data_IF_596001116474
#
_entry.id   IF_596001116474
#
_cell.length_a   1.000
_cell.length_b   1.000
_cell.length_c   1.000
_cell.angle_alpha   90.00
_cell.angle_beta   90.00
_cell.angle_gamma   90.00
#
_symmetry.space_group_name_H-M   'P 1'
#
loop_
_entity.id
_entity.type
_entity.pdbx_description
1 polymer ?
#
# COMPACT_ATOMS: atom_id res chain seq x y z
N UNK A 1 44.50 5.29 -9.14
CA UNK A 1 43.50 5.15 -10.29
C UNK A 1 42.00 5.59 -9.92
N UNK A 2 41.45 6.89 -11.06
CA UNK A 2 40.03 7.54 -10.70
C UNK A 2 39.43 6.68 -11.70
N UNK A 3 38.14 6.05 -11.12
CA UNK A 3 37.22 5.87 -12.17
C UNK A 3 36.30 6.73 -12.69
N UNK A 4 36.27 6.45 -13.85
CA UNK A 4 35.50 7.57 -14.68
C UNK A 4 34.16 6.79 -14.76
N UNK A 5 32.83 7.97 -14.31
CA UNK A 5 31.52 7.36 -14.75
C UNK A 5 31.42 7.89 -15.67
N UNK A 6 31.37 7.37 -17.16
CA UNK A 6 30.74 8.18 -18.45
C UNK A 6 29.37 7.99 -18.13
N UNK A 7 28.56 9.34 -18.28
CA UNK A 7 27.19 9.36 -17.94
C UNK A 7 27.02 10.13 -19.88
N UNK A 8 25.53 9.08 -20.15
CA UNK A 8 25.57 8.94 -21.81
C UNK A 8 24.30 10.85 -21.75
N UNK A 9 24.67 11.71 -22.94
CA UNK A 9 24.21 12.32 -22.82
C UNK A 9 23.15 12.59 -23.45
N UNK A 10 21.98 12.13 -22.43
CA UNK A 10 20.79 12.98 -23.22
C UNK A 10 19.43 13.01 -21.93
N UNK A 11 20.22 13.70 -20.69
CA UNK A 11 19.06 14.20 -19.82
C UNK A 11 18.71 15.80 -20.07
N UNK A 12 17.85 15.90 -20.12
CA UNK A 12 17.15 17.54 -19.18
C UNK A 12 17.91 16.68 -17.68
N UNK A 13 17.85 17.65 -16.93
CA UNK A 13 18.24 17.59 -15.38
C UNK A 13 17.29 16.59 -14.92
N UNK A 14 17.81 15.63 -14.33
CA UNK A 14 16.54 14.88 -13.87
C UNK A 14 16.05 15.45 -12.28
N UNK A 15 14.90 15.54 -12.75
CA UNK A 15 14.22 16.66 -11.30
C UNK A 15 14.66 15.96 -9.99
N UNK A 16 15.15 16.89 -8.87
CA UNK A 16 14.73 16.13 -7.43
C UNK A 16 14.11 15.46 -7.29
N UNK A 17 13.85 14.63 -6.39
CA UNK A 17 12.88 13.93 -5.73
C UNK A 17 11.93 12.40 -6.61
N UNK A 18 12.76 12.39 -7.76
CA UNK A 18 12.92 10.75 -8.13
C UNK A 18 13.61 9.69 -7.75
N UNK A 19 12.97 8.59 -7.18
CA UNK A 19 14.33 7.76 -6.65
C UNK A 19 14.75 6.84 -7.92
N UNK A 20 16.03 7.08 -7.74
CA UNK A 20 16.81 6.60 -8.81
C UNK A 20 17.56 5.01 -8.62
N UNK A 21 17.53 4.59 -7.50
CA UNK A 21 17.76 3.26 -7.02
C UNK A 21 16.95 3.23 -5.77
N UNK A 22 16.55 1.67 -6.02
CA UNK A 22 15.21 1.01 -4.38
C UNK A 22 16.61 0.05 -3.94
N UNK A 23 16.94 -0.20 -3.10
CA UNK A 23 17.74 -0.90 -2.57
C UNK A 23 17.01 -1.55 -1.13
N UNK A 24 16.59 -2.71 -1.53
CA UNK A 24 15.94 -3.88 -0.58
C UNK A 24 17.00 -4.48 0.16
N UNK A 25 16.99 -4.36 1.55
CA UNK A 25 17.72 -4.74 2.25
C UNK A 25 17.52 -6.15 3.50
N UNK A 26 17.19 -6.99 2.90
CA UNK A 26 16.31 -8.38 3.69
C UNK A 26 17.98 -8.62 4.47
N UNK A 27 18.00 -8.22 5.06
CA UNK A 27 19.16 -8.70 6.67
C UNK A 27 20.29 -9.67 6.15
N UNK A 28 20.48 -9.78 4.81
CA UNK A 28 21.72 -10.81 4.79
C UNK A 28 22.24 -10.46 3.80
N UNK A 29 23.41 -9.63 3.91
CA UNK A 29 24.19 -9.67 2.37
C UNK A 29 24.32 -8.92 1.09
N UNK A 30 22.11 -9.27 0.93
CA UNK A 30 22.03 -8.96 -0.47
C UNK A 30 21.39 -7.96 -0.59
N UNK A 31 21.98 -6.33 -0.73
CA UNK A 31 20.75 -5.40 -1.18
C UNK A 31 20.69 -5.68 -2.73
N UNK A 32 19.47 -6.33 -2.69
CA UNK A 32 18.37 -5.96 -4.18
C UNK A 32 18.36 -4.73 -4.88
N UNK A 33 18.37 -4.40 -5.91
CA UNK A 33 18.05 -3.33 -6.22
C UNK A 33 17.61 -3.24 -7.55
N UNK A 34 16.55 -2.13 -7.86
CA UNK A 34 15.97 -2.09 -9.16
C UNK A 34 16.47 -1.39 -9.88
N UNK A 35 15.63 -1.47 -11.51
CA UNK A 35 16.12 -0.65 -12.01
C UNK A 35 15.02 0.30 -12.58
N UNK A 36 14.80 1.44 -13.30
CA UNK A 36 13.27 2.56 -13.42
C UNK A 36 13.07 2.95 -14.88
N UNK A 37 12.28 2.55 -15.44
CA UNK A 37 12.38 3.02 -16.46
C UNK A 37 10.96 4.03 -16.55
N UNK A 38 11.28 5.36 -17.57
CA UNK A 38 9.97 6.09 -17.82
C UNK A 38 10.16 6.50 -19.09
N UNK A 39 8.49 7.07 -19.33
CA UNK A 39 8.31 7.38 -20.23
C UNK A 39 8.51 9.40 -20.46
N UNK A 40 8.30 9.80 -21.63
CA UNK A 40 8.74 10.79 -22.08
C UNK A 40 7.70 12.37 -21.07
N UNK A 41 6.83 11.54 -20.40
CA UNK A 41 5.85 12.44 -19.06
C UNK A 41 6.43 12.04 -18.11
N UNK A 42 7.80 11.52 -17.76
CA UNK A 42 8.31 11.40 -16.50
C UNK A 42 7.32 10.46 -15.62
N UNK A 43 5.94 9.11 -16.27
CA UNK A 43 5.56 8.51 -15.74
C UNK A 43 6.22 7.27 -15.99
N UNK A 44 6.43 6.53 -14.21
CA UNK A 44 7.03 4.93 -14.26
C UNK A 44 6.60 4.12 -15.43
N UNK A 45 7.36 3.39 -16.17
CA UNK A 45 6.22 2.63 -16.79
C UNK A 45 7.00 1.37 -16.48
N UNK A 46 8.05 1.00 -15.72
CA UNK A 46 8.48 -0.57 -15.75
C UNK A 46 9.70 -0.17 -14.11
N UNK A 47 9.57 -1.27 -13.75
CA UNK A 47 10.49 -1.55 -12.61
C UNK A 47 10.64 -2.82 -12.60
N UNK A 48 12.14 -3.52 -12.32
CA UNK A 48 12.89 -4.67 -12.57
C UNK A 48 13.96 -4.77 -11.74
N UNK A 49 14.59 -6.02 -11.83
CA UNK A 49 16.21 -6.09 -11.07
C UNK A 49 16.90 -5.75 -11.88
N UNK A 50 17.77 -4.76 -11.06
CA UNK A 50 19.24 -4.21 -11.72
C UNK A 50 19.92 -5.14 -11.72
N UNK A 51 20.27 -6.31 -11.37
CA UNK A 51 20.87 -7.47 -11.45
C UNK A 51 21.27 -8.06 -12.88
N UNK A 52 19.80 -7.25 -13.93
CA UNK A 52 19.77 -8.10 -15.26
C UNK A 52 19.07 -9.81 -14.73
N UNK A 53 18.84 -10.36 -13.46
CA UNK A 53 18.10 -11.08 -14.02
C UNK A 53 16.55 -11.06 -14.46
N UNK A 54 16.52 -12.46 -15.09
CA UNK A 54 14.67 -12.26 -15.57
C UNK A 54 14.00 -12.77 -14.37
N UNK A 55 13.05 -11.96 -13.41
CA UNK A 55 12.41 -13.05 -13.19
C UNK A 55 11.68 -12.32 -11.85
N UNK A 56 11.67 -10.84 -12.23
CA UNK A 56 10.82 -9.59 -11.78
C UNK A 56 10.64 -8.94 -12.01
N UNK A 57 9.27 -8.67 -12.85
CA UNK A 57 8.88 -7.37 -13.47
C UNK A 57 7.45 -6.52 -13.06
N UNK A 58 7.59 -4.99 -12.77
CA UNK A 58 5.94 -4.79 -12.54
C UNK A 58 6.10 -3.56 -13.44
N UNK A 59 5.12 -3.30 -14.26
CA UNK A 59 4.63 -2.64 -15.13
C UNK A 59 3.47 -1.56 -15.03
N UNK A 60 3.67 -0.73 -15.71
CA UNK A 60 2.81 0.54 -15.35
C UNK A 60 2.06 1.27 -16.01
N UNK A 61 0.63 1.72 -15.92
CA UNK A 61 0.36 2.35 -17.14
C UNK A 61 -1.01 3.23 -16.58
N UNK A 62 -1.03 4.50 -17.50
CA UNK A 62 -1.71 5.61 -16.58
C UNK A 62 -2.92 6.24 -18.26
N UNK A 63 -3.81 6.85 -17.51
CA UNK A 63 -4.79 7.68 -17.88
C UNK A 63 -4.38 9.04 -18.90
N UNK A 64 -4.72 9.49 -19.57
CA UNK A 64 -4.59 10.82 -20.10
C UNK A 64 -4.67 11.75 -19.36
N UNK A 65 -4.82 11.91 -18.15
CA UNK A 65 -4.90 12.67 -16.99
C UNK A 65 -3.55 12.72 -16.49
N UNK A 66 -2.78 11.78 -16.78
CA UNK A 66 -1.64 11.24 -15.69
C UNK A 66 -1.87 10.14 -14.61
N UNK A 67 -3.22 9.79 -14.31
CA UNK A 67 -3.43 9.01 -12.92
C UNK A 67 -3.04 7.19 -13.54
N UNK A 68 -2.02 6.88 -12.31
CA UNK A 68 -1.80 5.37 -12.69
C UNK A 68 -3.36 4.61 -12.55
N UNK A 69 -3.87 4.12 -13.62
CA UNK A 69 -4.60 3.28 -13.73
C UNK A 69 -4.32 1.77 -13.66
N UNK A 70 -3.25 0.91 -13.87
CA UNK A 70 -2.96 -0.14 -13.88
C UNK A 70 -1.72 -0.42 -13.09
N UNK A 71 -1.74 -1.69 -12.49
CA UNK A 71 0.07 -2.00 -11.90
C UNK A 71 0.11 -3.61 -12.02
N UNK A 72 0.84 -4.26 -12.42
CA UNK A 72 1.33 -5.83 -13.17
C UNK A 72 2.19 -5.72 -12.32
N UNK A 73 2.66 -6.65 -11.18
CA UNK A 73 3.76 -7.17 -10.82
C UNK A 73 3.89 -9.07 -11.01
N UNK A 74 4.88 -8.79 -11.88
CA UNK A 74 5.28 -10.40 -12.10
C UNK A 74 6.70 -10.88 -11.36
N UNK A 75 6.41 -12.19 -11.23
CA UNK A 75 7.55 -12.85 -10.17
C UNK A 75 7.31 -14.10 -11.54
N UNK A 76 8.72 -14.03 -11.86
CA UNK A 76 9.15 -15.01 -12.66
C UNK A 76 10.32 -16.15 -12.10
N UNK A 77 10.16 -16.54 -11.24
CA UNK A 77 11.04 -16.56 -10.34
C UNK A 77 12.74 -17.61 -10.80
N UNK A 78 12.10 -18.78 -11.71
CA UNK A 78 12.97 -18.92 -12.68
C UNK A 78 12.68 -19.85 -13.79
N UNK A 79 12.49 -19.73 -15.02
CA UNK A 79 12.11 -20.42 -16.63
C UNK A 79 11.59 -21.74 -15.91
N UNK A 80 10.95 -22.55 -14.97
CA UNK A 80 10.20 -23.90 -15.17
C UNK A 80 9.19 -23.27 -15.90
N UNK A 81 8.88 -23.36 -17.07
CA UNK A 81 7.53 -23.32 -18.19
C UNK A 81 6.19 -23.66 -17.34
N UNK A 82 5.84 -23.94 -16.32
CA UNK A 82 5.11 -24.41 -15.46
C UNK A 82 4.01 -24.03 -14.55
N UNK A 83 4.35 -22.30 -14.22
CA UNK A 83 3.57 -21.52 -12.75
C UNK A 83 4.02 -20.23 -13.27
N UNK A 84 3.40 -19.24 -13.01
CA UNK A 84 3.48 -17.79 -13.58
C UNK A 84 2.36 -16.92 -12.17
N UNK A 85 3.29 -16.26 -11.07
CA UNK A 85 2.50 -15.32 -10.38
C UNK A 85 2.40 -14.01 -10.55
N UNK A 86 0.97 -13.62 -10.48
CA UNK A 86 1.03 -11.88 -11.02
C UNK A 86 0.11 -11.31 -10.13
N UNK A 87 0.29 -9.96 -9.46
CA UNK A 87 -0.13 -9.67 -8.47
C UNK A 87 -0.68 -7.92 -10.06
N UNK A 88 -1.92 -8.04 -10.08
CA UNK A 88 -2.50 -7.16 -10.31
C UNK A 88 -3.17 -5.83 -9.67
N UNK A 89 -2.85 -4.84 -9.77
CA UNK A 89 -3.45 -3.77 -9.57
C UNK A 89 -4.48 -2.63 -10.17
N UNK A 90 -5.77 -2.50 -9.39
CA UNK A 90 -6.39 -1.58 -11.12
C UNK A 90 -7.10 -0.60 -10.25
N UNK A 91 -6.88 1.06 -10.65
CA UNK A 91 -7.19 1.65 -10.12
C UNK A 91 -7.91 2.83 -10.81
N UNK A 92 -9.28 3.15 -9.84
CA UNK A 92 -10.20 3.75 -10.66
C UNK A 92 -10.21 5.63 -9.91
N UNK A 93 -10.42 6.67 -10.81
CA UNK A 93 -10.06 7.43 -10.48
C UNK A 93 -11.66 8.34 -10.55
N UNK A 94 -12.42 9.59 -10.41
CA UNK A 94 -13.37 10.38 -10.53
C UNK A 94 -12.90 11.61 -11.02
N UNK A 95 -13.99 12.41 -11.72
CA UNK A 95 -14.10 13.47 -12.61
C UNK A 95 -12.95 14.58 -12.26
N UNK A 96 -12.14 14.66 -10.48
CA UNK A 96 -11.65 15.60 -10.09
C UNK A 96 -10.23 14.97 -9.86
N UNK A 97 -9.89 13.85 -10.73
CA UNK A 97 -8.99 12.77 -10.30
C UNK A 97 -8.50 12.62 -8.72
N UNK A 98 -9.67 12.09 -8.04
CA UNK A 98 -9.51 11.56 -6.74
C UNK A 98 -9.36 10.09 -6.97
N UNK A 99 -8.57 8.98 -6.28
CA UNK A 99 -8.57 7.76 -6.15
C UNK A 99 -9.90 7.41 -5.55
N UNK A 100 -10.88 6.27 -6.40
CA UNK A 100 -12.31 6.15 -6.10
C UNK A 100 -12.71 4.79 -5.74
N UNK A 101 -11.45 4.13 -6.23
CA UNK A 101 -11.27 2.82 -6.41
C UNK A 101 -10.33 1.89 -6.50
N UNK A 102 -9.89 0.54 -5.47
CA UNK A 102 -8.26 -0.02 -6.14
C UNK A 102 -8.80 -1.53 -6.15
N UNK A 103 -9.22 -2.13 -6.88
CA UNK A 103 -8.76 -3.79 -6.58
C UNK A 103 -8.00 -4.31 -7.07
N UNK A 104 -7.19 -4.96 -6.05
CA UNK A 104 -5.68 -6.04 -6.36
C UNK A 104 -6.33 -7.53 -6.18
N UNK A 105 -5.72 -8.26 -7.65
CA UNK A 105 -5.83 -9.59 -7.77
C UNK A 105 -4.05 -10.32 -7.37
N UNK A 106 -4.36 -11.27 -6.64
CA UNK A 106 -3.20 -12.71 -7.12
C UNK A 106 -3.74 -13.25 -7.87
N UNK A 107 -2.84 -13.53 -8.88
CA UNK A 107 -3.28 -14.59 -9.79
C UNK A 107 -2.36 -15.86 -10.18
N UNK A 108 -2.88 -16.43 -10.51
CA UNK A 108 -1.30 -17.72 -10.28
C UNK A 108 -1.42 -18.52 -11.66
N UNK A 109 -0.82 -19.24 -12.20
CA UNK A 109 -1.27 -19.94 -13.54
C UNK A 109 -0.34 -21.08 -12.96
N UNK A 110 -0.70 -22.37 -13.70
CA UNK A 110 -0.55 -23.87 -13.47
C UNK A 110 0.05 -24.48 -14.91
N UNK A 111 0.33 -25.73 -15.12
CA UNK A 111 1.03 -25.79 -16.31
C UNK A 111 -0.81 -26.30 -16.78
N UNK A 112 -0.55 -25.96 -18.28
CA UNK A 112 -1.75 -26.84 -19.12
C UNK A 112 -3.21 -25.92 -18.95
N UNK A 113 -2.85 -24.79 -18.27
CA UNK A 113 -4.23 -23.96 -18.17
C UNK A 113 -3.97 -22.46 -19.44
N UNK A 114 -5.09 -22.40 -19.73
CA UNK A 114 -5.53 -21.52 -20.85
C UNK A 114 -4.75 -20.12 -20.23
N UNK A 115 -5.26 -19.57 -19.24
CA UNK A 115 -5.31 -18.17 -18.71
C UNK A 115 -4.88 -18.30 -16.89
N UNK A 116 -4.54 -17.17 -17.16
CA UNK A 116 -4.31 -16.77 -15.34
C UNK A 116 -5.79 -16.82 -14.20
N UNK A 117 -5.65 -17.35 -13.14
CA UNK A 117 -6.70 -17.72 -12.04
C UNK A 117 -6.19 -16.82 -11.14
N UNK A 118 -7.55 -15.86 -10.82
CA UNK A 118 -7.01 -15.40 -9.38
C UNK A 118 -7.83 -16.29 -8.43
N UNK A 119 -6.87 -15.96 -7.28
CA UNK A 119 -7.07 -17.04 -5.85
C UNK A 119 -8.08 -15.53 -5.00
N UNK A 120 -7.34 -14.41 -4.52
CA UNK A 120 -7.56 -13.59 -3.83
C UNK A 120 -7.89 -12.35 -4.60
N UNK A 121 -8.88 -11.47 -4.06
CA UNK A 121 -9.63 -10.15 -4.78
C UNK A 121 -9.65 -9.29 -3.41
N UNK A 122 -8.73 -8.08 -3.04
CA UNK A 122 -9.24 -7.13 -2.40
C UNK A 122 -10.36 -6.12 -3.04
N UNK A 123 -10.72 -5.12 -2.36
CA UNK A 123 -11.64 -4.20 -3.07
C UNK A 123 -11.40 -3.07 -1.97
N UNK A 124 -10.92 -1.95 -2.52
CA UNK A 124 -10.79 -0.71 -1.32
C UNK A 124 -11.95 0.36 -2.55
N UNK A 125 -13.09 0.94 -1.76
CA UNK A 125 -13.68 1.91 -1.97
C UNK A 125 -13.65 3.06 -1.54
N UNK A 126 -12.73 4.36 -2.11
CA UNK A 126 -12.83 5.66 -1.13
C UNK A 126 -13.63 6.49 -1.02
N UNK A 127 -14.36 6.93 -0.87
CA UNK A 127 -15.55 8.01 -0.53
C UNK A 127 -15.07 9.32 -0.42
N UNK A 128 -14.17 10.51 -1.30
CA UNK A 128 -13.61 11.71 -1.14
C UNK A 128 -14.94 12.41 -0.86
N UNK A 129 -15.70 12.36 -1.22
CA UNK A 129 -16.62 13.31 -0.70
C UNK A 129 -17.40 13.51 0.70
N UNK A 130 -17.17 11.91 1.46
CA UNK A 130 -17.79 11.90 2.77
C UNK A 130 -17.12 12.14 3.60
N UNK A 131 -15.90 12.73 3.41
CA UNK A 131 -15.09 13.15 5.00
C UNK A 131 -13.69 12.28 4.68
N UNK A 132 -13.04 11.36 3.45
CA UNK A 132 -12.35 10.39 3.53
C UNK A 132 -12.78 9.17 4.12
N UNK A 133 -14.12 8.16 4.51
CA UNK A 133 -14.72 7.36 4.57
C UNK A 133 -14.21 6.48 3.70
N UNK A 134 -13.65 5.03 3.96
CA UNK A 134 -13.55 3.93 3.16
C UNK A 134 -13.69 2.65 3.43
N UNK A 135 -13.83 1.62 2.54
CA UNK A 135 -14.61 0.80 3.12
C UNK A 135 -13.32 -0.73 1.94
N UNK A 136 -12.74 -1.60 2.81
CA UNK A 136 -12.35 -2.60 2.35
C UNK A 136 -12.93 -3.66 2.46
N UNK A 137 -12.69 -4.99 1.03
CA UNK A 137 -13.28 -6.36 1.23
C UNK A 137 -12.37 -6.91 0.66
N UNK A 138 -12.19 -8.11 1.16
CA UNK A 138 -11.33 -9.33 0.93
C UNK A 138 -11.86 -10.39 0.74
N UNK A 139 -12.19 -11.02 -0.27
CA UNK A 139 -12.91 -12.50 -0.81
C UNK A 139 -11.51 -13.61 -1.54
N UNK A 140 -11.96 -14.55 -1.47
CA UNK A 140 -11.04 -15.74 -2.02
C UNK A 140 -12.35 -16.36 -2.58
N UNK A 141 -11.50 -16.84 -3.83
CA UNK A 141 -12.35 -18.27 -4.70
C UNK A 141 -12.94 -19.54 -3.62
N UNK A 142 -13.79 -19.75 -3.77
CA UNK A 142 -13.93 -21.18 -3.04
C UNK A 142 -13.59 -22.26 -3.76
N UNK A 143 -14.00 -22.25 -5.91
CA UNK A 143 -13.57 -23.12 -6.40
C UNK A 143 -12.67 -23.10 -7.27
N UNK A 144 -11.55 -23.65 -7.13
CA UNK A 144 -9.98 -23.36 -7.23
C UNK A 144 -10.40 -23.93 -9.24
N UNK A 145 -11.41 -24.28 -9.47
CA UNK A 145 -12.16 -25.32 -11.06
C UNK A 145 -12.89 -24.24 -11.55
N UNK A 146 -13.35 -23.15 -10.52
CA UNK A 146 -14.21 -21.94 -11.55
C UNK A 146 -14.04 -21.46 -13.01
N UNK A 147 -15.05 -22.22 -13.94
CA UNK A 147 -14.62 -21.33 -15.08
C UNK A 147 -15.04 -19.91 -15.37
N UNK A 148 -14.43 -18.86 -16.08
CA UNK A 148 -14.02 -17.64 -16.24
C UNK A 148 -15.08 -16.72 -15.84
N UNK A 149 -16.70 -17.41 -15.40
CA UNK A 149 -17.66 -16.08 -16.36
C UNK A 149 -18.29 -16.07 -14.29
N UNK A 150 -18.42 -16.66 -13.24
CA UNK A 150 -19.37 -16.60 -12.50
C UNK A 150 -18.50 -17.50 -11.29
N UNK A 151 -17.18 -16.71 -11.10
CA UNK A 151 -16.27 -17.25 -9.30
C UNK A 151 -17.67 -17.15 -8.46
N UNK A 152 -17.43 -18.06 -7.60
CA UNK A 152 -18.14 -18.17 -5.80
C UNK A 152 -16.74 -18.08 -5.41
N UNK A 153 -17.33 -17.16 -4.88
CA UNK A 153 -16.13 -15.65 -3.97
C UNK A 153 -17.12 -15.73 -2.30
N UNK A 154 -16.07 -16.46 -1.24
CA UNK A 154 -16.04 -16.20 -0.42
C UNK A 154 -15.88 -14.91 0.48
N UNK A 155 -16.78 -14.18 1.33
CA UNK A 155 -16.07 -13.19 1.39
C UNK A 155 -15.47 -13.13 3.26
N UNK A 156 -13.97 -12.82 3.04
CA UNK A 156 -13.35 -13.31 4.61
C UNK A 156 -12.96 -12.34 5.22
N UNK A 157 -13.29 -11.19 4.62
CA UNK A 157 -12.70 -9.29 5.57
C UNK A 157 -13.63 -8.85 4.85
N UNK A 158 -14.23 -7.92 5.96
CA UNK A 158 -14.72 -6.46 5.43
C UNK A 158 -14.48 -5.34 6.88
N UNK A 159 -14.07 -4.41 6.32
CA UNK A 159 -13.24 -3.17 7.34
C UNK A 159 -14.12 -1.83 6.67
N UNK A 160 -14.36 -1.51 7.61
CA UNK A 160 -14.67 0.11 7.39
C UNK A 160 -14.33 1.25 8.15
N UNK A 161 -13.52 2.54 7.15
CA UNK A 161 -13.40 2.93 8.35
C UNK A 161 -13.75 4.67 8.23
N UNK A 162 -14.07 4.80 9.59
CA UNK A 162 -14.76 6.26 9.38
C UNK A 162 -13.94 7.26 10.84
N UNK A 163 -13.99 8.54 10.41
CA UNK A 163 -12.93 9.55 11.14
C UNK A 163 -14.41 9.91 12.03
N UNK A 164 -14.18 10.28 13.02
CA UNK A 164 -15.25 10.86 14.11
C UNK A 164 -14.23 12.11 14.45
N UNK A 165 -14.86 13.17 14.54
CA UNK A 165 -14.51 14.72 14.54
C UNK A 165 -13.61 14.95 13.86
N UNK A 166 -12.19 15.53 14.42
CA UNK A 166 -11.24 15.98 13.83
C UNK A 166 -9.59 14.98 14.12
N UNK A 167 -10.05 14.52 15.38
CA UNK A 167 -8.68 13.57 15.95
C UNK A 167 -8.91 11.98 16.17
N UNK A 168 -10.14 11.48 15.86
CA UNK A 168 -10.90 10.04 15.90
C UNK A 168 -10.99 9.10 14.51
N UNK A 169 -9.74 7.99 14.28
CA UNK A 169 -10.33 7.13 12.83
C UNK A 169 -10.52 5.75 13.90
N UNK A 170 -11.67 5.55 13.67
CA UNK A 170 -12.37 4.33 13.78
C UNK A 170 -12.61 3.00 12.75
N UNK A 171 -11.95 2.24 13.10
CA UNK A 171 -12.01 0.61 12.20
C UNK A 171 -12.91 -0.18 12.28
N UNK A 172 -13.87 -0.39 11.74
CA UNK A 172 -14.79 -1.49 11.87
C UNK A 172 -14.77 -2.60 11.08
N UNK A 173 -14.79 -3.95 11.74
CA UNK A 173 -14.92 -5.37 11.12
C UNK A 173 -16.38 -6.00 11.38
N UNK A 174 -16.48 -6.17 9.90
CA UNK A 174 -17.95 -7.28 9.84
C UNK A 174 -17.24 -8.59 10.74
N UNK A 175 -18.46 -9.23 11.56
CA UNK A 175 -18.51 -10.83 12.15
C UNK A 175 -19.66 -11.46 11.67
N UNK A 176 -19.42 -12.51 11.82
CA UNK A 176 -20.65 -13.69 10.91
C UNK A 176 -21.34 -14.03 12.55
N UNK A 177 -22.29 -13.53 12.68
CA UNK A 177 -23.73 -13.09 13.78
C UNK A 177 -23.85 -14.69 13.63
N UNK A 178 -24.65 -14.83 12.39
CA UNK A 178 -25.23 -15.98 12.37
C UNK A 178 -24.75 -17.59 11.81
N UNK A 179 -23.30 -17.45 11.59
CA UNK A 179 -22.61 -18.76 11.39
C UNK A 179 -23.06 -19.58 9.92
N UNK A 180 -23.47 -18.21 9.05
CA UNK A 180 -23.79 -18.62 7.61
C UNK A 180 -22.75 -18.13 6.61
N UNK A 181 -21.42 -17.49 7.12
CA UNK A 181 -20.32 -17.09 6.49
C UNK A 181 -20.45 -15.34 6.23
N UNK A 182 -19.74 -15.02 6.07
CA UNK A 182 -19.51 -13.52 6.43
C UNK A 182 -20.42 -12.72 5.18
N UNK A 183 -21.10 -11.90 5.05
CA UNK A 183 -22.03 -11.30 4.46
C UNK A 183 -22.78 -9.74 4.43
N UNK A 184 -23.23 -9.32 3.37
CA UNK A 184 -24.33 -8.00 3.81
C UNK A 184 -24.88 -7.96 4.93
N UNK A 185 -25.72 -8.88 5.74
CA UNK A 185 -26.53 -8.91 6.86
C UNK A 185 -25.84 -8.47 7.85
N UNK A 186 -24.57 -9.08 7.91
CA UNK A 186 -23.41 -8.99 8.89
C UNK A 186 -23.34 -7.99 10.04
N UNK A 187 -23.43 -7.69 11.24
CA UNK A 187 -23.32 -6.28 12.09
C UNK A 187 -21.42 -6.07 11.82
N UNK A 188 -21.35 -4.86 12.32
CA UNK A 188 -20.10 -4.22 12.18
C UNK A 188 -19.93 -4.37 13.67
N UNK A 189 -18.44 -4.96 14.24
CA UNK A 189 -17.93 -4.68 15.35
C UNK A 189 -16.45 -3.60 15.46
N UNK A 190 -16.15 -2.80 16.50
CA UNK A 190 -14.71 -1.86 16.43
C UNK A 190 -13.75 -2.96 16.43
N UNK A 191 -12.95 -3.14 15.46
CA UNK A 191 -11.39 -3.83 15.14
C UNK A 191 -10.34 -2.73 16.24
N UNK A 192 -10.66 -1.47 15.61
CA UNK A 192 -9.42 0.02 15.99
C UNK A 192 -9.94 0.83 16.15
N UNK A 193 -9.27 1.85 16.81
CA UNK A 193 -9.73 3.37 17.18
C UNK A 193 -8.12 3.74 17.42
N UNK A 194 -7.64 4.38 16.43
CA UNK A 194 -6.68 5.72 16.47
C UNK A 194 -7.10 6.98 16.97
N UNK A 195 -6.14 7.45 18.07
CA UNK A 195 -6.14 8.78 18.49
C UNK A 195 -5.45 9.65 18.29
N UNK A 196 -5.67 10.76 17.51
CA UNK A 196 -4.26 11.58 17.09
C UNK A 196 -4.28 13.29 18.08
N UNK A 197 -3.44 13.93 18.01
CA UNK A 197 -2.84 14.56 18.62
C UNK A 197 -4.03 16.22 18.49
N UNK A 198 -5.08 16.87 19.04
CA UNK A 198 -5.51 18.07 18.78
C UNK A 198 -4.13 18.91 19.14
N UNK A 199 -4.35 20.49 18.15
CA UNK A 199 -4.92 20.13 16.83
C UNK A 199 -3.99 20.12 15.72
N UNK A 200 -2.87 18.91 15.82
CA UNK A 200 -1.99 18.07 15.07
C UNK A 200 -2.30 17.34 14.39
N UNK A 201 -2.85 17.67 13.20
CA UNK A 201 -3.16 16.49 11.71
C UNK A 201 -1.92 15.98 11.45
N UNK A 202 -1.87 14.44 11.63
CA UNK A 202 -0.82 13.61 11.86
C UNK A 202 0.14 13.76 12.70
N UNK A 203 0.05 13.75 13.89
CA UNK A 203 0.16 12.79 15.01
C UNK A 203 -0.57 12.17 15.56
N UNK A 204 -0.36 10.91 15.39
CA UNK A 204 -0.99 9.97 16.18
C UNK A 204 -0.79 9.34 17.36
N UNK A 205 -1.11 10.00 18.16
CA UNK A 205 -0.52 9.81 19.84
C UNK A 205 -1.05 8.34 20.26
N UNK A 206 -1.83 7.84 20.33
CA UNK A 206 -2.24 6.16 20.67
C UNK A 206 -3.22 5.33 19.55
N UNK A 207 -3.34 4.36 19.80
CA UNK A 207 -4.49 3.38 19.07
C UNK A 207 -4.89 2.22 20.30
N UNK A 208 -6.14 1.65 20.13
CA UNK A 208 -6.68 1.63 20.98
C UNK A 208 -7.30 -0.32 19.70
N UNK A 209 -6.48 -1.01 20.26
CA UNK A 209 -7.16 -2.67 19.32
C UNK A 209 -8.13 -3.09 20.11
N UNK A 210 -8.61 -3.73 19.29
CA UNK A 210 -9.93 -4.79 20.11
C UNK A 210 -9.73 -6.27 19.77
N UNK A 211 -9.20 -7.08 20.19
CA UNK A 211 -9.52 -8.45 20.32
C UNK A 211 -10.48 -9.41 20.10
N UNK A 212 -11.34 -10.26 19.62
CA UNK A 212 -11.91 -11.13 19.78
C UNK A 212 -11.72 -12.29 20.07
N UNK A 213 -12.52 -12.78 20.80
CA UNK A 213 -12.44 -14.35 21.53
C UNK A 213 -13.23 -15.28 20.05
N UNK A 214 -13.66 -14.58 19.45
CA UNK A 214 -14.90 -15.42 19.13
C UNK A 214 -15.01 -14.89 17.35
N UNK A 215 -14.95 -15.52 16.21
CA UNK A 215 -15.49 -14.77 15.08
C UNK A 215 -16.94 -14.65 14.78
N UNK A 216 -17.87 -14.91 16.11
CA UNK A 216 -19.14 -14.95 15.81
C UNK A 216 -19.94 -13.76 16.96
N UNK A 217 -19.32 -13.05 17.34
CA UNK A 217 -19.95 -12.40 18.90
C UNK A 217 -18.66 -10.88 18.70
N UNK A 218 -19.36 -9.74 19.27
CA UNK A 218 -18.81 -8.38 19.43
C UNK A 218 -18.55 -8.47 21.28
N UNK A 219 -19.14 -9.19 21.86
CA UNK A 219 -18.94 -9.21 23.12
C UNK A 219 -17.25 -9.36 23.82
N UNK A 220 -17.47 -8.52 24.85
CA UNK A 220 -16.32 -8.53 25.18
C UNK A 220 -14.78 -8.65 25.19
N UNK A 221 -14.93 -7.43 24.09
CA UNK A 221 -13.04 -7.43 23.63
C UNK A 221 -11.91 -7.50 24.29
N UNK A 222 -10.60 -8.17 24.23
CA UNK A 222 -9.91 -7.69 25.06
C UNK A 222 -9.19 -6.54 24.06
N UNK A 223 -8.97 -5.26 25.27
CA UNK A 223 -8.44 -4.11 24.63
C UNK A 223 -7.01 -4.02 24.74
N UNK A 224 -6.16 -3.67 23.55
CA UNK A 224 -4.84 -3.38 23.80
C UNK A 224 -4.66 -1.86 23.43
N UNK A 225 -4.13 -0.58 24.39
CA UNK A 225 -3.32 0.67 23.94
C UNK A 225 -2.10 0.10 23.35
N UNK A 226 -1.64 1.02 22.01
CA UNK A 226 -0.50 0.98 21.98
C UNK A 226 -0.09 2.66 21.42
N UNK A 227 1.04 3.01 21.94
CA UNK A 227 1.36 4.62 22.06
C UNK A 227 2.55 3.95 20.64
N UNK A 228 2.56 5.37 20.18
CA UNK A 228 3.50 5.97 19.06
C UNK A 228 4.74 7.16 19.51
N UNK A 229 5.62 6.34 19.24
CA UNK A 229 6.96 7.19 19.25
C UNK A 229 7.31 7.68 18.07
N UNK A 230 7.42 9.17 18.30
CA UNK A 230 8.16 9.70 17.10
C UNK A 230 9.65 10.21 17.22
N UNK A 231 10.15 10.25 15.94
CA UNK A 231 11.76 11.40 15.76
C UNK A 231 10.99 12.15 15.50
N UNK A 232 12.34 13.13 15.46
CA UNK A 232 12.39 14.90 14.53
C UNK A 232 11.64 15.57 13.37
N UNK A 233 11.62 14.28 12.77
CA UNK A 233 10.91 14.36 11.43
C UNK A 233 9.24 13.54 11.18
N UNK A 234 8.86 13.11 12.17
CA UNK A 234 7.53 12.72 12.56
C UNK A 234 7.59 11.26 12.05
N UNK A 235 8.59 10.61 12.07
CA UNK A 235 8.65 9.03 11.70
C UNK A 235 8.41 8.14 12.62
N UNK A 236 7.69 7.35 13.04
CA UNK A 236 7.52 6.62 13.76
C UNK A 236 8.74 6.02 14.04
N UNK A 237 9.51 5.91 15.46
CA UNK A 237 10.77 4.84 15.73
C UNK A 237 10.14 4.24 16.74
N UNK A 238 9.47 4.27 17.46
CA UNK A 238 9.06 3.11 18.82
C UNK A 238 7.60 2.60 18.73
N UNK A 239 7.38 1.60 19.56
CA UNK A 239 5.38 1.38 19.86
C UNK A 239 5.82 1.44 21.60
N UNK A 240 4.90 1.75 22.49
CA UNK A 240 4.50 1.76 23.80
C UNK A 240 3.46 0.85 24.36
N UNK A 241 3.09 -0.22 25.09
CA UNK A 241 1.99 -0.32 25.30
C UNK A 241 1.65 0.69 26.69
N UNK A 242 0.10 0.37 27.61
CA UNK A 242 -0.40 1.18 28.55
C UNK A 242 0.39 1.17 30.08
N UNK A 243 1.94 -0.09 29.95
CA UNK A 243 2.61 0.08 31.25
C UNK A 243 3.67 0.82 31.05
N UNK A 244 3.78 1.15 29.93
CA UNK A 244 5.05 2.17 29.62
C UNK A 244 5.99 1.23 29.15
N UNK A 245 5.89 -0.05 28.69
CA UNK A 245 7.13 -0.97 28.22
C UNK A 245 7.08 -1.02 26.42
N UNK A 246 8.19 -0.97 26.36
CA UNK A 246 8.26 -0.60 24.50
C UNK A 246 7.88 -2.48 23.89
N UNK A 247 6.99 -2.37 23.14
CA UNK A 247 6.44 -3.17 22.21
C UNK A 247 7.54 -4.08 21.60
N UNK A 248 8.32 -3.61 20.98
CA UNK A 248 9.81 -3.97 20.06
C UNK A 248 10.79 -3.82 20.94
N UNK A 249 11.71 -4.52 21.00
CA UNK A 249 13.54 -4.74 21.21
C UNK A 249 14.34 -3.62 20.48
N UNK A 250 14.06 -3.12 19.68
CA UNK A 250 14.61 -2.15 18.20
C UNK A 250 14.26 -1.12 18.06
N UNK A 251 13.86 -0.15 17.86
CA UNK A 251 13.83 1.29 17.61
C UNK A 251 13.65 0.93 15.89
N UNK A 252 12.32 1.39 15.37
CA UNK A 252 12.43 1.30 14.02
C UNK A 252 12.72 2.28 13.18
N UNK A 253 13.75 1.70 11.73
CA UNK A 253 14.27 2.28 10.93
C UNK A 253 13.71 2.91 9.91
N UNK A 254 13.74 3.67 8.92
CA UNK A 254 13.21 3.85 7.52
C UNK A 254 14.53 4.44 6.33
N UNK A 255 14.31 4.37 5.81
CA UNK A 255 14.99 4.92 4.22
C UNK A 255 13.90 6.54 4.43
N UNK A 256 14.54 7.26 3.72
CA UNK A 256 14.39 8.69 3.02
C UNK A 256 12.40 8.79 2.66
N UNK A 257 12.62 7.42 2.13
CA UNK A 257 10.44 7.11 1.39
C UNK A 257 10.18 6.60 2.19
N UNK A 258 10.60 6.01 3.93
CA UNK A 258 9.38 5.66 4.61
C UNK A 258 9.24 4.17 4.92
N UNK A 259 10.25 3.22 3.40
CA UNK A 259 10.20 2.02 3.43
C UNK A 259 11.45 1.88 5.11
N UNK A 260 10.33 1.02 5.80
CA UNK A 260 11.45 -0.24 6.89
C UNK A 260 12.63 -0.64 6.20
N UNK A 261 13.79 -0.31 7.40
CA UNK A 261 15.11 -1.08 6.94
C UNK A 261 15.33 -1.83 8.10
N UNK A 262 15.64 -2.82 7.89
CA UNK A 262 15.66 -4.31 8.69
C UNK A 262 14.33 -5.37 9.01
N UNK A 263 13.94 -6.10 9.84
CA UNK A 263 13.25 -6.98 10.21
C UNK A 263 12.31 -6.20 11.57
N UNK A 264 11.40 -5.44 10.87
CA UNK A 264 9.89 -5.88 12.70
C UNK A 264 8.94 -4.99 11.27
N UNK A 265 8.18 -5.39 10.38
CA UNK A 265 6.77 -4.69 10.05
C UNK A 265 5.81 -4.88 11.04
N UNK A 266 5.44 -4.33 12.29
CA UNK A 266 4.23 -4.66 13.13
C UNK A 266 3.11 -3.26 13.19
N UNK A 267 3.88 -2.33 12.38
CA UNK A 267 2.84 -1.23 12.70
C UNK A 267 2.31 -0.75 10.94
N UNK A 268 1.30 -0.88 10.46
CA UNK A 268 0.31 -0.05 9.73
C UNK A 268 0.70 1.55 9.60
N UNK A 269 1.56 2.27 10.58
CA UNK A 269 2.12 3.77 10.25
C UNK A 269 3.69 3.50 10.59
N UNK A 270 4.11 4.03 9.51
CA UNK A 270 5.57 4.69 9.60
C UNK A 270 5.46 6.15 9.21
N UNK A 271 5.62 7.14 7.83
CA UNK A 271 6.51 8.26 8.08
C UNK A 271 5.06 9.21 8.39
N UNK A 272 5.41 10.21 9.11
CA UNK A 272 4.23 11.43 9.31
C UNK A 272 2.87 10.58 9.66
N UNK A 273 3.00 9.83 9.97
CA UNK A 273 1.56 9.14 11.17
C UNK A 273 0.41 8.51 10.05
N UNK A 274 0.75 8.81 8.99
CA UNK A 274 -0.16 8.68 8.01
C UNK A 274 -1.00 7.28 7.90
N UNK A 275 -1.81 6.82 7.37
CA UNK A 275 -1.96 5.57 7.58
C UNK A 275 -1.61 4.76 6.21
N UNK A 276 -0.78 4.18 6.60
CA UNK A 276 0.05 2.82 5.43
C UNK A 276 -0.43 1.34 5.42
N UNK A 277 -1.18 1.17 3.92
CA UNK A 277 -1.97 0.58 4.05
C UNK A 277 -1.14 -0.74 3.17
N UNK A 278 -0.99 -2.30 4.11
CA UNK A 278 -0.16 -2.97 3.83
C UNK A 278 -0.82 -4.12 2.76
N UNK A 279 -1.81 -4.17 2.51
CA UNK A 279 -2.37 -4.70 1.56
C UNK A 279 -2.21 -4.19 0.18
N UNK A 280 -2.00 -3.09 -0.56
CA UNK A 280 -1.82 -2.73 -1.52
C UNK A 280 -0.46 -1.62 -1.21
N UNK A 281 0.58 -1.81 0.09
CA UNK A 281 1.69 -0.85 0.25
C UNK A 281 1.68 0.82 -0.41
N UNK A 282 0.88 1.01 -0.37
CA UNK A 282 0.81 2.63 -0.19
C UNK A 282 0.57 3.72 0.80
N UNK A 283 1.05 4.53 0.89
CA UNK A 283 0.40 5.84 2.09
C UNK A 283 -1.01 6.45 1.42
N UNK A 284 -1.83 6.69 1.99
CA UNK A 284 -2.76 8.07 1.76
C UNK A 284 -2.52 9.64 2.70
N UNK A 285 -1.99 10.44 1.10
CA UNK A 285 -2.02 11.64 2.09
C UNK A 285 -3.13 12.68 1.62
N UNK A 286 -4.03 12.49 1.89
CA UNK A 286 -5.26 13.23 1.65
C UNK A 286 -6.18 13.47 0.32
N UNK A 287 -5.35 13.97 -0.92
CA UNK A 287 -5.63 13.67 -2.04
C UNK A 287 -4.58 12.85 -3.04
N UNK A 288 -3.79 12.33 -2.66
CA UNK A 288 -2.82 11.11 -3.25
C UNK A 288 -2.39 10.35 -2.50
N UNK A 289 -2.21 9.49 -3.32
CA UNK A 289 -1.25 8.38 -2.49
C UNK A 289 -0.26 7.89 -3.26
N UNK A 290 0.62 7.42 -2.10
CA UNK A 290 2.26 7.37 -2.57
C UNK A 290 2.75 5.94 -2.39
N UNK A 291 3.45 6.00 -3.17
CA UNK A 291 4.02 4.30 -3.20
C UNK A 291 5.56 4.60 -2.56
N UNK A 292 5.63 3.58 -0.88
CA UNK A 292 6.99 3.72 -0.38
C UNK A 292 7.98 3.12 -1.53
N UNK A 293 7.61 1.69 -2.40
CA UNK A 293 8.94 1.13 -2.88
C UNK A 293 9.04 1.48 -4.29
N UNK A 294 8.20 2.81 -4.65
CA UNK A 294 8.93 3.50 -6.09
C UNK A 294 9.14 4.84 -5.18
N UNK A 295 9.17 5.43 -4.08
CA UNK A 295 9.30 6.66 -3.43
C UNK A 295 8.51 7.70 -4.90
N UNK A 296 6.91 7.37 -5.03
CA UNK A 296 6.57 8.60 -6.01
C UNK A 296 4.95 8.66 -5.92
N UNK A 297 4.29 9.16 -6.00
CA UNK A 297 2.58 9.70 -6.18
C UNK A 297 2.11 9.24 -7.04
N UNK A 298 1.09 8.42 -6.57
CA UNK A 298 0.16 7.43 -8.03
C UNK A 298 -0.64 8.68 -8.97
N UNK A 299 -0.78 9.74 -8.66
CA UNK A 299 -1.21 10.66 -9.37
C UNK A 299 -0.75 12.25 -9.66
N UNK A 300 -1.17 12.73 -10.72
CA UNK A 300 0.30 13.74 -11.20
C UNK A 300 -0.64 15.17 -10.29
N UNK A 301 0.14 16.01 -9.83
CA UNK A 301 -0.13 17.43 -9.29
C UNK A 301 -0.86 17.31 -10.20
N UNK A 302 -2.00 18.74 -9.66
CA UNK A 302 -3.35 18.92 -10.42
C UNK A 302 -2.81 20.98 -10.16
N UNK A 303 -1.60 21.08 -9.21
CA UNK A 303 -1.66 22.24 -8.98
C UNK A 303 -0.13 22.50 -8.85
N UNK A 304 0.45 22.82 -10.05
CA UNK A 304 2.19 22.63 -9.34
C UNK A 304 2.44 23.98 -9.93
N UNK A 305 3.60 24.18 -8.54
CA UNK A 305 3.81 25.29 -8.39
C UNK A 305 4.53 25.86 -9.83
N UNK A 306 4.05 27.22 -9.86
CA UNK A 306 4.13 27.91 -11.58
C UNK A 306 5.54 27.93 -11.89
N UNK A 307 6.73 27.70 -10.90
CA UNK A 307 8.09 27.61 -11.24
C UNK A 307 8.59 26.82 -11.68
N UNK A 308 7.67 24.96 -11.37
CA UNK A 308 8.57 23.73 -11.76
C UNK A 308 8.45 23.62 -13.55
N UNK A 309 9.52 23.20 -14.02
CA UNK A 309 9.72 22.79 -15.30
C UNK A 309 8.52 21.87 -15.91
N UNK A 310 7.94 22.13 -17.01
CA UNK A 310 6.98 20.73 -17.16
C UNK A 310 7.46 19.31 -17.41
N UNK A 311 7.04 18.79 -16.38
CA UNK A 311 7.33 17.36 -16.04
C UNK A 311 8.21 16.57 -15.04
N UNK A 312 8.96 18.18 -14.30
CA UNK A 312 10.14 17.47 -13.27
C UNK A 312 9.59 17.32 -12.26
N UNK A 313 8.29 17.87 -10.93
CA UNK A 313 8.08 16.97 -9.89
C UNK A 313 6.47 16.56 -9.93
N UNK A 314 6.02 16.39 -10.80
CA UNK A 314 4.16 15.92 -11.05
C UNK A 314 4.14 14.90 -10.16
N UNK A 315 4.91 13.93 -9.63
CA UNK A 315 4.89 12.71 -9.09
C UNK A 315 6.21 12.46 -8.02
N UNK A 316 6.67 13.38 -7.65
CA UNK A 316 7.87 13.28 -6.66
C UNK A 316 7.04 13.39 -5.36
N UNK A 317 7.85 12.59 -4.23
CA UNK A 317 7.49 12.93 -3.27
C UNK A 317 8.74 13.77 -2.85
N UNK A 318 8.56 14.68 -1.18
CA UNK A 318 9.29 15.60 -0.58
C UNK A 318 10.16 15.13 0.40
#
# INVERSE_FOLDING_TARGET
MAVSLTASPSSLPRSPGNRTQHVHADNVSNATTFALTYNDLNQLTERTWDDGTDGYKEEYTYDLNGNLIRKDELYDEWMMSWWEMRTRWEYSWDHENRLIKVVHWRLYNETGMLYMRPWKRVEFYYCPACGGTRTQKVVYMNDNWAVEDTPDWSLSKWLRYETLGLDQLRVDEKYDSDQDGLDEGDPFRTERVTYTAYPGIGYINMEAVYTYSSPYSAASPDKQDIYYHYDRIMVVSALSNSSGAFICDQRFHHDAFGQFVGEVARTTRRITAKQFDLDVNLYYFSRRWFDVGTGRLMSRDQYPLADLEEGQALYTFA
#
